data_IF_858994784227
#
_entry.id   IF_858994784227
#
_cell.length_a   1.000
_cell.length_b   1.000
_cell.length_c   1.000
_cell.angle_alpha   90.00
_cell.angle_beta   90.00
_cell.angle_gamma   90.00
#
_symmetry.space_group_name_H-M   'P 1'
#
loop_
_entity.id
_entity.type
_entity.pdbx_description
1 polymer ?
#
# COMPACT_ATOMS: atom_id res chain seq x y z
N UNK A 1 2.93 1.56 0.41
CA UNK A 1 3.16 0.22 -0.04
C UNK A 1 1.83 -0.25 -0.56
N UNK A 2 1.91 -0.75 -1.24
CA UNK A 2 0.54 -1.99 -1.57
C UNK A 2 0.90 -3.56 -1.38
N UNK A 3 0.25 -3.72 -0.58
CA UNK A 3 0.59 -5.35 -0.03
C UNK A 3 -0.64 -6.42 -0.73
N UNK A 4 -0.07 -7.81 -0.63
CA UNK A 4 -0.89 -8.75 -0.38
C UNK A 4 -0.66 -9.62 0.19
N UNK A 5 -1.53 -9.70 1.28
CA UNK A 5 -1.99 -10.88 2.52
C UNK A 5 -2.60 -12.06 1.79
N UNK A 6 -2.32 -13.39 2.60
CA UNK A 6 -2.99 -14.40 2.07
C UNK A 6 -4.41 -14.29 3.36
N UNK A 7 -5.14 -15.06 3.41
CA UNK A 7 -6.26 -14.93 4.34
C UNK A 7 -6.99 -16.16 3.95
N UNK A 8 -7.09 -17.30 5.17
CA UNK A 8 -8.23 -18.03 5.26
C UNK A 8 -9.62 -17.92 4.62
N UNK A 9 -9.53 -16.71 5.21
CA UNK A 9 -11.39 -16.28 5.24
C UNK A 9 -12.12 -15.94 4.14
N UNK A 10 -11.30 -15.87 3.11
CA UNK A 10 -11.74 -15.04 2.04
C UNK A 10 -12.07 -15.77 0.84
N UNK A 11 -12.74 -16.12 -0.28
CA UNK A 11 -13.25 -16.79 -1.15
C UNK A 11 -11.90 -17.49 -2.40
N UNK A 12 -11.18 -15.84 -2.58
CA UNK A 12 -9.66 -16.33 -3.22
C UNK A 12 -8.93 -16.22 -2.26
N UNK A 13 -8.61 -16.31 -1.23
CA UNK A 13 -7.38 -16.55 0.07
C UNK A 13 -6.70 -15.38 -0.27
N UNK A 14 -6.84 -14.21 -0.57
CA UNK A 14 -6.15 -13.21 -0.97
C UNK A 14 -6.74 -11.38 -0.59
N UNK A 15 -5.98 -10.30 -0.21
CA UNK A 15 -5.96 -9.49 0.48
C UNK A 15 -5.32 -8.42 -0.07
N UNK A 16 -5.62 -7.14 -0.59
CA UNK A 16 -4.73 -6.21 -1.37
C UNK A 16 -4.73 -5.22 0.03
N UNK A 17 -3.91 -4.76 0.16
CA UNK A 17 -3.24 -3.18 0.89
C UNK A 17 -2.59 -2.58 0.57
N UNK A 18 -3.11 -1.54 0.70
CA UNK A 18 -2.75 0.42 0.58
C UNK A 18 -2.18 0.62 1.79
N UNK A 19 -1.17 0.81 2.20
CA UNK A 19 -0.60 1.82 3.01
C UNK A 19 0.62 3.03 3.26
N UNK A 20 0.46 3.92 3.90
CA UNK A 20 1.26 4.47 4.16
C UNK A 20 1.87 3.89 5.82
N UNK A 21 3.38 4.41 5.71
CA UNK A 21 4.17 4.09 6.98
C UNK A 21 4.85 5.32 7.29
N UNK A 22 4.53 6.30 8.39
CA UNK A 22 6.31 6.51 8.94
C UNK A 22 6.72 5.82 9.83
N UNK A 23 8.06 5.90 9.96
CA UNK A 23 8.54 5.14 11.00
C UNK A 23 8.97 6.42 12.02
N UNK A 24 9.77 6.53 13.18
CA UNK A 24 10.73 6.79 14.11
C UNK A 24 10.80 5.93 15.55
N UNK A 25 11.98 6.82 15.96
CA UNK A 25 12.79 6.04 17.44
C UNK A 25 11.63 6.59 18.19
N UNK A 26 11.00 5.56 19.04
CA UNK A 26 10.38 5.13 20.10
C UNK A 26 10.31 6.41 21.12
N UNK A 27 11.37 6.82 21.27
CA UNK A 27 12.35 8.36 22.49
C UNK A 27 11.82 9.79 21.48
N UNK A 28 11.14 9.43 20.06
CA UNK A 28 10.92 10.40 19.53
C UNK A 28 9.73 10.85 19.02
N UNK A 29 8.83 9.87 18.90
CA UNK A 29 7.75 9.64 18.43
C UNK A 29 6.66 10.77 18.22
N UNK A 30 6.70 12.11 19.15
CA UNK A 30 5.76 13.34 19.03
C UNK A 30 5.48 13.63 17.50
N UNK A 31 6.75 13.54 16.18
CA UNK A 31 6.02 14.09 15.55
C UNK A 31 4.85 13.12 14.81
N UNK A 32 4.95 11.71 15.31
CA UNK A 32 4.24 11.10 14.51
C UNK A 32 2.72 11.36 14.68
N UNK A 33 2.31 11.41 15.75
CA UNK A 33 1.26 12.29 17.15
C UNK A 33 1.08 13.53 16.48
N UNK A 34 1.74 14.07 15.82
CA UNK A 34 1.52 15.65 14.74
C UNK A 34 1.17 15.30 13.52
N UNK A 35 1.22 14.00 12.96
CA UNK A 35 1.37 14.12 11.60
C UNK A 35 -0.05 13.16 11.55
N UNK A 36 -0.44 12.48 12.30
CA UNK A 36 -1.46 11.96 13.10
C UNK A 36 -2.73 12.83 13.03
N UNK A 37 -2.76 13.63 13.67
CA UNK A 37 -3.61 14.55 13.73
C UNK A 37 -3.85 15.76 12.61
N UNK A 38 -2.61 15.81 12.23
CA UNK A 38 -3.06 16.66 10.85
C UNK A 38 -4.10 16.15 9.65
N UNK A 39 -3.20 14.67 9.60
CA UNK A 39 -4.14 13.60 8.68
C UNK A 39 -5.31 13.03 9.26
N UNK A 40 -5.88 13.19 10.44
CA UNK A 40 -7.23 12.86 11.18
C UNK A 40 -7.41 11.47 11.10
N UNK A 41 -6.54 11.01 10.78
CA UNK A 41 -6.41 9.17 10.26
C UNK A 41 -5.08 8.52 10.92
N UNK A 42 -5.38 7.10 10.88
CA UNK A 42 -4.20 6.25 11.36
C UNK A 42 -4.02 6.13 12.86
N UNK A 43 -3.44 5.00 12.76
CA UNK A 43 -3.18 4.47 14.35
C UNK A 43 -1.42 4.29 14.49
N UNK A 44 -1.00 4.71 15.74
CA UNK A 44 0.56 4.14 16.03
C UNK A 44 0.47 3.16 17.02
N UNK A 45 1.81 2.35 16.43
CA UNK A 45 1.98 1.56 17.29
C UNK A 45 3.33 1.33 17.99
N UNK A 46 3.86 1.04 19.04
CA UNK A 46 5.31 0.60 19.32
C UNK A 46 5.85 -0.67 19.19
N UNK A 47 6.86 -0.72 18.21
CA UNK A 47 7.36 -2.12 17.90
C UNK A 47 8.26 -2.65 18.94
N UNK A 48 8.48 -3.97 19.30
CA UNK A 48 9.49 -4.52 20.15
C UNK A 48 11.06 -4.15 19.86
N UNK A 49 11.63 -3.02 18.86
CA UNK A 49 12.52 -2.71 18.22
C UNK A 49 13.08 -2.02 18.40
N UNK A 50 11.89 -0.85 19.77
CA UNK A 50 12.35 0.47 19.80
C UNK A 50 12.07 1.49 18.71
N UNK A 51 11.21 1.08 17.91
CA UNK A 51 10.76 1.88 16.66
C UNK A 51 9.00 2.14 16.93
N UNK A 52 8.68 3.08 16.78
CA UNK A 52 7.37 3.56 16.54
C UNK A 52 6.96 3.95 15.39
N UNK A 53 5.46 2.82 15.04
CA UNK A 53 5.13 3.45 13.35
C UNK A 53 4.09 4.07 13.54
N UNK A 54 3.58 5.24 12.67
CA UNK A 54 1.91 5.58 12.36
C UNK A 54 1.97 4.76 10.80
N UNK A 55 0.54 3.52 11.18
CA UNK A 55 0.08 3.54 9.97
C UNK A 55 -1.33 3.66 9.52
N UNK A 56 -1.38 4.37 8.06
CA UNK A 56 -2.55 4.25 7.38
C UNK A 56 -2.89 3.44 6.34
N UNK A 57 -4.06 2.79 6.75
CA UNK A 57 -4.46 1.90 5.84
C UNK A 57 -6.11 2.48 4.72
N UNK A 58 -6.03 1.57 3.75
CA UNK A 58 -7.16 1.98 2.79
C UNK A 58 -7.01 2.41 1.95
N UNK A 59 -8.28 2.21 0.82
CA UNK A 59 -7.64 2.67 -0.59
C UNK A 59 -8.09 3.99 -1.19
N UNK A 60 -9.44 4.04 -0.35
CA UNK A 60 -9.99 6.00 -0.68
C UNK A 60 -8.86 6.72 0.28
N UNK A 61 -8.44 6.09 1.71
CA UNK A 61 -8.35 7.34 2.11
C UNK A 61 -6.94 7.94 1.96
N UNK A 62 -5.58 6.65 1.12
CA UNK A 62 -4.30 6.51 1.29
C UNK A 62 -4.45 7.47 -0.36
N UNK A 63 -5.26 6.97 -1.57
CA UNK A 63 -5.77 7.56 -2.62
C UNK A 63 -5.88 9.27 -2.10
N UNK A 64 -6.76 9.80 -1.37
CA UNK A 64 -7.19 11.65 -1.29
C UNK A 64 -5.61 11.84 -0.48
N UNK A 65 -5.20 11.35 0.24
CA UNK A 65 -3.67 11.70 1.21
C UNK A 65 -2.60 11.94 0.43
N UNK A 66 -2.63 10.98 -1.05
CA UNK A 66 -1.49 10.94 -2.04
C UNK A 66 -1.59 11.70 -2.91
N UNK A 67 -2.94 12.05 -3.19
CA UNK A 67 -3.64 13.46 -4.22
C UNK A 67 -2.70 15.22 -3.27
N UNK A 68 -2.78 14.84 -2.52
CA UNK A 68 -2.70 16.34 -1.51
C UNK A 68 -1.20 16.36 -1.12
N UNK A 69 -0.10 15.12 -1.06
CA UNK A 69 1.20 15.07 -1.38
C UNK A 69 2.29 14.92 -1.53
N UNK A 70 1.87 13.96 -3.22
CA UNK A 70 2.18 13.98 -4.20
C UNK A 70 3.69 15.34 -5.14
N UNK A 71 2.68 16.21 -4.64
CA UNK A 71 3.19 17.37 -5.55
C UNK A 71 5.02 17.42 -4.58
N UNK A 72 5.09 17.25 -3.28
CA UNK A 72 5.95 17.55 -2.90
C UNK A 72 6.61 16.39 -2.04
N UNK A 73 6.13 15.05 -2.45
CA UNK A 73 6.86 13.53 -2.94
C UNK A 73 8.06 13.40 -3.86
N UNK A 74 9.65 13.91 -3.62
CA UNK A 74 10.44 13.69 -4.01
C UNK A 74 10.96 12.10 -4.58
N UNK A 75 11.77 11.39 -3.20
CA UNK A 75 12.50 10.20 -3.38
C UNK A 75 11.58 9.05 -3.96
N UNK A 76 10.68 9.16 -3.06
CA UNK A 76 8.88 8.07 -3.70
C UNK A 76 8.01 8.29 -4.17
N UNK A 77 8.59 9.51 -5.34
CA UNK A 77 7.39 9.76 -6.64
C UNK A 77 7.14 9.24 -7.10
N UNK A 78 7.75 8.06 -7.80
CA UNK A 78 7.35 6.53 -8.66
C UNK A 78 6.43 5.97 -8.08
N UNK A 79 6.81 5.44 -6.53
CA UNK A 79 6.10 4.77 -5.87
C UNK A 79 4.54 5.11 -5.53
N UNK A 80 4.91 6.80 -5.12
CA UNK A 80 3.36 7.05 -5.06
C UNK A 80 2.27 7.15 -6.12
N UNK A 81 3.01 7.68 -7.11
CA UNK A 81 1.92 7.71 -8.34
C UNK A 81 1.59 6.30 -8.49
N UNK A 82 2.06 5.64 -8.54
CA UNK A 82 1.76 4.15 -8.97
C UNK A 82 0.76 3.73 -7.71
N UNK A 83 1.02 3.89 -6.68
CA UNK A 83 0.03 3.72 -5.33
C UNK A 83 -1.20 4.82 -5.70
N UNK A 84 -1.36 5.83 -5.79
CA UNK A 84 -2.11 6.44 -6.01
C UNK A 84 -3.08 5.84 -7.33
N UNK A 85 -2.56 5.75 -8.49
CA UNK A 85 -3.40 5.22 -9.56
C UNK A 85 -4.05 3.38 -8.78
N UNK A 86 -3.66 2.75 -7.68
CA UNK A 86 -3.93 1.76 -8.08
C UNK A 86 -4.75 1.61 -6.66
N UNK A 87 -4.80 2.61 -5.65
CA UNK A 87 -5.84 2.92 -4.65
C UNK A 87 -7.07 3.82 -4.97
N UNK A 88 -6.54 4.22 -6.33
CA UNK A 88 -8.07 4.75 -6.89
C UNK A 88 -8.97 3.66 -7.77
N UNK A 89 -8.28 2.64 -8.31
CA UNK A 89 -8.84 1.56 -9.24
C UNK A 89 -9.63 0.66 -8.07
N UNK A 90 -8.76 0.70 -7.13
CA UNK A 90 -9.21 -0.60 -5.97
C UNK A 90 -10.45 -0.27 -5.08
N UNK A 91 -10.49 1.33 -4.73
CA UNK A 91 -11.47 2.34 -4.08
C UNK A 91 -13.15 1.48 -4.98
N UNK A 92 -12.90 2.13 -6.29
CA UNK A 92 -14.40 1.93 -7.20
C UNK A 92 -15.07 0.58 -6.66
N UNK A 93 -14.32 -0.43 -6.94
CA UNK A 93 -15.03 -1.86 -7.28
C UNK A 93 -14.01 -2.52 -6.66
N UNK A 94 -14.46 -4.01 -5.92
CA UNK A 94 -14.16 -5.32 -5.65
C UNK A 94 -13.24 -6.23 -7.01
N UNK A 95 -12.08 -6.78 -6.77
CA UNK A 95 -11.36 -7.40 -7.72
C UNK A 95 -12.28 -8.40 -8.65
N UNK A 96 -13.31 -8.78 -8.25
CA UNK A 96 -14.49 -9.44 -9.07
C UNK A 96 -15.07 -9.25 -10.71
N UNK A 97 -14.79 -7.68 -9.84
CA UNK A 97 -15.59 -6.71 -11.30
C UNK A 97 -14.42 -6.16 -12.31
N UNK A 98 -13.04 -6.36 -11.94
CA UNK A 98 -11.93 -6.11 -12.72
C UNK A 98 -11.93 -6.52 -14.00
N UNK A 99 -12.42 -5.98 -15.45
CA UNK A 99 -11.36 -6.16 -16.33
C UNK A 99 -10.18 -7.18 -16.37
N UNK A 100 -10.17 -7.97 -17.77
CA UNK A 100 -8.40 -8.05 -17.82
C UNK A 100 -7.36 -7.00 -17.63
N UNK A 101 -7.73 -6.03 -18.76
CA UNK A 101 -6.96 -4.92 -18.59
C UNK A 101 -6.72 -4.00 -17.00
N UNK A 102 -8.04 -4.04 -16.63
CA UNK A 102 -7.83 -3.42 -14.88
C UNK A 102 -6.81 -4.14 -14.10
N UNK A 103 -6.79 -5.62 -14.26
CA UNK A 103 -5.87 -6.82 -13.35
C UNK A 103 -4.76 -6.81 -13.88
N UNK A 104 -4.15 -6.21 -15.20
CA UNK A 104 -3.01 -5.95 -15.88
C UNK A 104 -2.58 -4.76 -15.34
N UNK A 105 -3.20 -3.78 -15.12
CA UNK A 105 -2.84 -2.25 -15.06
C UNK A 105 -2.19 -2.53 -13.28
N UNK A 106 -2.90 -3.14 -12.65
CA UNK A 106 -2.98 -3.35 -10.91
C UNK A 106 -1.80 -4.13 -10.82
N UNK A 107 -1.71 -5.05 -11.56
CA UNK A 107 -0.30 -5.98 -11.79
C UNK A 107 1.23 -5.41 -12.29
N UNK A 108 1.20 -4.11 -13.07
CA UNK A 108 2.34 -3.30 -13.46
C UNK A 108 2.36 -2.62 -12.37
N UNK A 109 1.88 -1.69 -11.57
CA UNK A 109 1.95 -0.94 -10.57
C UNK A 109 2.17 -1.34 -9.17
N UNK A 110 1.77 -2.86 -8.89
CA UNK A 110 2.35 -3.84 -8.09
C UNK A 110 3.92 -3.57 -8.02
N UNK A 111 4.35 -4.64 -9.11
CA UNK A 111 5.32 -4.55 -9.54
C UNK A 111 6.76 -3.13 -9.59
N UNK A 112 6.28 -2.27 -10.40
CA UNK A 112 6.52 -0.91 -10.13
C UNK A 112 7.07 -0.44 -8.82
N UNK A 113 5.97 -0.58 -7.73
CA UNK A 113 6.05 -0.02 -6.15
C UNK A 113 7.29 -1.15 -5.53
N UNK A 114 6.97 -2.28 -6.15
CA UNK A 114 7.59 -3.09 -5.72
C UNK A 114 9.59 -3.45 -5.98
N UNK A 115 9.37 -2.78 -7.42
CA UNK A 115 10.70 -2.64 -7.61
C UNK A 115 11.44 -1.31 -7.09
N UNK A 116 10.91 -0.32 -6.80
CA UNK A 116 11.75 0.89 -6.24
C UNK A 116 11.30 0.80 -4.46
N UNK A 117 10.55 -0.32 -3.81
CA UNK A 117 11.00 -0.09 -2.63
C UNK A 117 12.47 -0.32 -2.40
N UNK A 118 13.10 -0.32 -1.10
CA UNK A 118 14.02 -0.71 -0.83
C UNK A 118 14.41 -2.33 -0.55
N UNK A 119 15.09 -3.04 -0.93
CA UNK A 119 14.86 -4.39 -1.12
C UNK A 119 14.40 -4.91 0.40
N UNK A 120 13.39 -6.38 0.19
CA UNK A 120 12.99 -6.80 1.29
C UNK A 120 13.46 -8.57 1.25
N UNK A 121 13.74 -9.38 2.11
CA UNK A 121 13.97 -10.64 1.88
C UNK A 121 12.53 -11.62 1.02
N UNK A 122 11.57 -11.14 1.41
CA UNK A 122 10.19 -11.54 1.26
C UNK A 122 9.48 -11.11 0.30
N UNK A 123 9.78 -10.46 -1.44
CA UNK A 123 8.86 -10.20 -2.20
C UNK A 123 8.05 -11.12 -3.22
N UNK A 124 6.67 -10.63 -2.95
CA UNK A 124 5.41 -11.42 -3.42
C UNK A 124 5.82 -11.69 -5.05
N UNK A 125 6.27 -12.67 -5.73
CA UNK A 125 6.86 -12.75 -7.47
C UNK A 125 5.70 -12.70 -8.07
N UNK A 126 6.27 -12.21 -9.42
CA UNK A 126 4.94 -11.47 -10.05
C UNK A 126 4.17 -12.95 -10.64
N UNK A 127 5.02 -14.65 -10.87
CA UNK A 127 4.06 -15.17 -11.25
C UNK A 127 2.91 -15.79 -9.83
N UNK A 128 3.24 -15.54 -8.28
CA UNK A 128 1.80 -15.84 -7.56
C UNK A 128 0.79 -14.05 -7.84
N UNK A 129 1.29 -13.18 -8.22
CA UNK A 129 0.66 -11.86 -8.38
C UNK A 129 -0.42 -12.56 -9.69
N UNK A 130 0.42 -12.75 -10.65
CA UNK A 130 -0.57 -12.85 -12.09
C UNK A 130 -1.82 -13.90 -11.68
N UNK A 131 -1.27 -15.35 -11.09
CA UNK A 131 -2.24 -15.94 -10.19
C UNK A 131 -3.08 -15.62 -9.47
N UNK A 132 -3.30 -14.44 -8.48
CA UNK A 132 -3.83 -13.80 -7.35
C UNK A 132 -5.01 -13.06 -8.55
N UNK A 133 -4.63 -12.66 -9.51
CA UNK A 133 -5.30 -11.41 -10.33
C UNK A 133 -6.15 -12.34 -11.37
N UNK A 134 -6.40 -13.64 -11.25
CA UNK A 134 -6.05 -14.53 -11.95
C UNK A 134 -6.00 -14.44 -14.11
N UNK A 135 -4.91 -13.87 -13.85
CA UNK A 135 -4.33 -13.37 -15.02
C UNK A 135 -3.44 -14.75 -15.92
N UNK A 136 -3.51 -15.83 -15.38
CA UNK A 136 -2.65 -16.79 -15.62
C UNK A 136 -3.58 -18.03 -16.03
N UNK A 137 -4.12 -19.26 -16.71
CA UNK A 137 -5.18 -19.94 -16.52
C UNK A 137 -4.74 -21.09 -15.28
#
# INVERSE_FOLDING_TARGET
MLQIKKRSDSKKGWRFMSTICFYQDSRHDKPLSWIKKILGIGYLSKRNDGMTELRINGYRQIHDILKILLPFIQFKRVQAEALLKASALLAKKSLVGFSLEERQKLLNWILIIQSNNYASRTKTTKEILEKVLDLTP
#
